data_IF_518485250267
#
_entry.id   IF_518485250267
#
_cell.length_a   1.000
_cell.length_b   1.000
_cell.length_c   1.000
_cell.angle_alpha   90.00
_cell.angle_beta   90.00
_cell.angle_gamma   90.00
#
_symmetry.space_group_name_H-M   'P 1'
#
loop_
_entity.id
_entity.type
_entity.pdbx_description
1 polymer ?
#
# COMPACT_ATOMS: atom_id res chain seq x y z
N UNK A 1 -23.35 3.21 27.32
CA UNK A 1 -22.75 2.16 27.12
C UNK A 1 -22.73 1.66 25.87
N UNK A 2 -20.97 1.86 25.23
CA UNK A 2 -20.65 1.29 24.14
C UNK A 2 -20.12 0.29 24.26
N UNK A 3 -20.89 -1.30 23.56
CA UNK A 3 -20.23 -2.70 23.87
C UNK A 3 -18.62 -2.40 23.46
N UNK A 4 -17.55 -2.93 24.46
CA UNK A 4 -16.51 -3.15 24.64
C UNK A 4 -16.30 -3.64 23.32
N UNK A 5 -15.51 -3.04 22.30
CA UNK A 5 -15.08 -3.45 21.00
C UNK A 5 -14.31 -4.55 21.57
N UNK A 6 -14.35 -5.87 21.46
CA UNK A 6 -13.46 -6.74 21.33
C UNK A 6 -11.91 -6.82 20.64
N UNK A 7 -10.64 -6.08 21.58
CA UNK A 7 -9.44 -5.84 21.09
C UNK A 7 -9.17 -7.73 20.12
N UNK A 8 -9.28 -7.38 18.92
CA UNK A 8 -8.63 -8.73 18.22
C UNK A 8 -7.78 -7.76 17.23
N UNK A 9 -6.67 -8.89 17.28
CA UNK A 9 -6.20 -9.95 17.30
C UNK A 9 -5.41 -10.65 18.30
N UNK A 10 -5.16 -11.82 19.12
CA UNK A 10 -4.20 -12.69 19.36
C UNK A 10 -3.80 -13.04 18.12
N UNK A 11 -2.19 -12.94 18.10
CA UNK A 11 -1.64 -13.10 16.96
C UNK A 11 -1.71 -15.47 17.05
N UNK A 12 -2.15 -15.92 16.85
CA UNK A 12 -1.90 -17.44 16.47
C UNK A 12 -1.32 -17.41 15.41
N UNK A 13 0.24 -17.32 15.25
CA UNK A 13 1.65 -18.03 15.11
C UNK A 13 1.12 -19.50 14.18
N UNK A 14 0.17 -19.78 13.74
CA UNK A 14 0.00 -21.17 13.20
C UNK A 14 1.09 -21.02 11.68
N UNK A 15 1.05 -22.47 11.15
CA UNK A 15 2.15 -22.81 10.14
C UNK A 15 1.61 -22.03 9.14
N UNK A 16 0.40 -22.25 8.75
CA UNK A 16 -0.54 -21.40 7.58
C UNK A 16 -0.14 -19.95 7.57
N UNK A 17 0.08 -19.08 8.72
CA UNK A 17 0.49 -17.29 9.03
C UNK A 17 1.40 -17.64 8.53
N UNK A 18 2.47 -18.06 9.19
CA UNK A 18 4.47 -18.32 8.42
C UNK A 18 4.17 -18.28 7.71
N UNK A 19 3.48 -19.16 6.56
CA UNK A 19 3.90 -19.55 5.21
C UNK A 19 3.03 -18.13 4.26
N UNK A 20 2.11 -17.85 4.74
CA UNK A 20 1.55 -16.70 4.08
C UNK A 20 2.51 -15.26 4.34
N UNK A 21 2.83 -15.24 6.00
CA UNK A 21 3.91 -14.31 5.70
C UNK A 21 5.17 -14.35 4.65
N UNK A 22 5.72 -15.57 4.79
CA UNK A 22 6.78 -15.32 3.46
C UNK A 22 6.44 -15.35 2.33
N UNK A 23 5.33 -16.00 1.33
CA UNK A 23 4.71 -16.02 0.50
C UNK A 23 4.61 -14.17 0.20
N UNK A 24 4.13 -13.72 0.85
CA UNK A 24 3.54 -12.10 0.90
C UNK A 24 4.99 -11.45 1.19
N UNK A 25 6.17 -11.72 1.96
CA UNK A 25 6.84 -10.85 2.08
C UNK A 25 7.98 -11.13 0.33
N UNK A 26 8.15 -12.49 0.05
CA UNK A 26 8.66 -12.61 -1.50
C UNK A 26 7.32 -11.69 -2.62
N UNK A 27 6.42 -12.13 -2.59
CA UNK A 27 5.74 -11.08 -3.25
C UNK A 27 5.86 -9.74 -3.31
N UNK A 28 5.97 -9.18 -2.29
CA UNK A 28 6.54 -7.59 -2.07
C UNK A 28 7.73 -7.05 -2.30
N UNK A 29 8.87 -8.12 -2.14
CA UNK A 29 10.41 -8.15 -2.77
C UNK A 29 10.06 -8.19 -4.44
N UNK A 30 9.46 -9.34 -5.09
CA UNK A 30 9.07 -9.45 -6.25
C UNK A 30 8.51 -8.08 -7.19
N UNK A 31 7.21 -7.52 -5.87
CA UNK A 31 6.71 -6.37 -7.19
C UNK A 31 7.22 -5.24 -6.74
N UNK A 32 8.51 -5.59 -5.84
CA UNK A 32 9.61 -4.15 -6.44
C UNK A 32 10.29 -4.32 -7.56
N UNK A 33 10.51 -5.38 -7.77
CA UNK A 33 11.49 -5.46 -8.73
C UNK A 33 10.41 -5.78 -10.37
N UNK A 34 9.12 -5.82 -10.12
CA UNK A 34 8.80 -5.63 -11.72
C UNK A 34 8.08 -3.91 -11.63
N UNK A 35 9.10 -3.01 -11.91
CA UNK A 35 8.38 -1.95 -11.60
C UNK A 35 8.09 -1.53 -13.22
N UNK A 36 6.48 -1.28 -13.24
CA UNK A 36 6.06 -0.81 -14.56
C UNK A 36 5.92 0.87 -14.62
N UNK A 37 6.64 1.30 -16.06
CA UNK A 37 6.39 2.51 -16.24
C UNK A 37 4.86 2.89 -16.64
N UNK A 38 4.39 4.08 -15.18
CA UNK A 38 3.16 3.98 -15.63
C UNK A 38 3.59 5.70 -16.49
N UNK A 39 1.98 6.32 -16.74
CA UNK A 39 2.08 7.56 -17.39
C UNK A 39 2.95 8.54 -16.69
N UNK A 40 3.52 9.42 -17.14
CA UNK A 40 4.73 9.99 -17.00
C UNK A 40 5.97 9.59 -16.50
N UNK A 41 6.53 8.79 -16.82
CA UNK A 41 7.59 8.23 -16.44
C UNK A 41 7.56 7.70 -14.96
N UNK A 42 7.18 7.66 -14.60
CA UNK A 42 6.21 6.96 -12.63
C UNK A 42 6.47 5.69 -12.95
N UNK A 43 7.88 5.04 -12.77
CA UNK A 43 7.93 3.68 -11.91
C UNK A 43 6.37 3.38 -10.99
N UNK A 44 5.93 2.62 -11.33
CA UNK A 44 4.97 1.58 -10.32
C UNK A 44 5.72 0.65 -9.70
N UNK A 45 5.66 0.69 -7.95
CA UNK A 45 6.38 0.00 -7.37
C UNK A 45 5.01 -1.19 -6.79
N UNK A 46 4.76 -2.13 -6.99
CA UNK A 46 3.84 -3.09 -6.80
C UNK A 46 4.19 -4.08 -4.86
N UNK A 47 5.42 -3.41 -4.57
CA UNK A 47 5.61 -3.87 -3.56
C UNK A 47 4.08 -3.57 -1.86
N UNK A 48 3.90 -2.55 -2.29
CA UNK A 48 2.92 -1.48 -1.70
C UNK A 48 1.80 -2.19 -1.51
N UNK A 49 1.17 -3.18 -2.66
CA UNK A 49 0.16 -4.00 -2.79
C UNK A 49 0.12 -5.45 -1.86
N UNK A 50 1.44 -5.92 -1.33
CA UNK A 50 1.65 -6.98 -0.79
C UNK A 50 1.17 -6.43 0.94
N UNK A 51 2.14 -5.45 0.97
CA UNK A 51 2.32 -5.20 2.53
C UNK A 51 0.38 -4.61 2.79
N UNK A 52 0.08 -3.64 2.12
CA UNK A 52 -1.62 -3.51 2.53
C UNK A 52 -2.28 -4.50 2.46
N UNK A 53 -2.25 -5.77 1.43
CA UNK A 53 -3.03 -6.82 1.76
C UNK A 53 -2.81 -8.04 2.97
N UNK A 54 -1.10 -7.94 3.92
CA UNK A 54 -0.73 -8.05 4.83
C UNK A 54 -1.47 -7.58 6.53
N UNK A 55 -1.15 -6.35 6.11
CA UNK A 55 -2.32 -5.12 6.77
C UNK A 55 -3.68 -5.88 7.02
N UNK A 56 -4.42 -5.94 5.74
CA UNK A 56 -5.87 -6.65 6.11
C UNK A 56 -5.98 -7.79 6.22
N UNK A 57 -5.13 -8.75 6.24
CA UNK A 57 -5.63 -10.14 6.15
C UNK A 57 -4.70 -10.19 7.37
N UNK A 58 -3.73 -10.41 7.83
CA UNK A 58 -3.09 -10.64 8.90
C UNK A 58 -2.67 -9.64 10.18
N UNK A 59 -2.81 -8.86 10.00
CA UNK A 59 -2.70 -7.89 10.93
C UNK A 59 -1.90 -6.33 10.72
N UNK A 60 -1.95 -5.65 11.40
CA UNK A 60 -0.67 -4.14 11.73
C UNK A 60 0.64 -4.94 11.96
N UNK A 61 1.04 -5.28 12.90
CA UNK A 61 2.29 -5.82 13.13
C UNK A 61 3.00 -6.75 11.80
N UNK A 62 2.21 -8.06 11.76
CA UNK A 62 3.03 -8.73 10.14
C UNK A 62 3.21 -7.41 9.13
N UNK A 63 2.07 -6.84 8.81
CA UNK A 63 2.14 -5.56 7.63
C UNK A 63 3.32 -4.57 8.01
N UNK A 64 3.71 -4.75 8.94
CA UNK A 64 5.00 -3.91 9.49
C UNK A 64 6.06 -4.77 9.04
N UNK A 65 6.22 -5.67 9.42
CA UNK A 65 7.13 -6.49 9.21
C UNK A 65 7.48 -6.77 7.62
N UNK A 66 5.92 -7.25 6.67
CA UNK A 66 6.43 -7.12 5.27
C UNK A 66 6.72 -6.14 4.77
N UNK A 67 6.47 -4.83 5.50
CA UNK A 67 6.89 -3.48 4.85
C UNK A 67 8.09 -3.32 4.69
N UNK A 68 8.64 -3.97 6.30
CA UNK A 68 10.08 -3.62 5.96
C UNK A 68 11.03 -4.41 5.48
N UNK A 69 10.46 -5.82 5.18
CA UNK A 69 11.34 -6.43 4.27
C UNK A 69 11.34 -6.24 2.68
N UNK A 70 9.71 -5.97 2.15
CA UNK A 70 9.69 -5.02 1.17
C UNK A 70 10.40 -3.96 0.65
N UNK A 71 10.73 -3.02 1.41
CA UNK A 71 11.18 -2.11 1.18
C UNK A 71 12.95 -2.03 0.81
N UNK A 72 13.46 -3.33 1.52
CA UNK A 72 14.90 -3.69 1.46
C UNK A 72 15.29 -3.70 -0.04
N UNK A 73 14.60 -4.26 -0.47
CA UNK A 73 14.77 -4.09 -1.90
C UNK A 73 14.74 -2.78 -2.74
N UNK A 74 14.34 -1.32 -2.32
CA UNK A 74 14.06 0.01 -2.88
C UNK A 74 15.77 0.58 -2.44
N UNK A 75 16.12 -0.49 -1.05
CA UNK A 75 17.98 0.24 -1.25
C UNK A 75 18.72 -0.47 -2.08
N UNK A 76 18.61 -1.30 -2.83
CA UNK A 76 19.11 -2.06 -3.81
C UNK A 76 19.10 -0.92 -4.95
N UNK A 77 17.97 -0.40 -5.12
CA UNK A 77 17.50 0.24 -6.29
C UNK A 77 17.69 1.39 -6.43
N UNK A 78 17.28 1.98 -5.53
CA UNK A 78 18.37 3.75 -5.37
C UNK A 78 19.12 4.38 -3.87
N UNK A 79 20.00 3.27 -3.71
CA UNK A 79 21.28 3.45 -3.27
C UNK A 79 21.09 3.83 -1.84
N UNK A 80 20.20 4.11 -1.28
CA UNK A 80 19.48 5.05 -0.04
C UNK A 80 18.88 4.26 0.53
N UNK A 81 18.56 4.35 2.17
CA UNK A 81 17.96 3.97 2.94
C UNK A 81 16.36 4.61 3.29
N UNK A 82 16.25 6.11 2.60
CA UNK A 82 15.34 7.13 3.41
C UNK A 82 13.69 5.94 2.55
N UNK A 83 13.95 5.03 1.83
CA UNK A 83 12.90 4.72 1.37
C UNK A 83 12.22 3.79 2.28
N UNK A 84 13.19 2.68 2.78
CA UNK A 84 13.00 2.20 4.16
C UNK A 84 12.28 2.62 5.06
N UNK A 85 12.53 3.97 5.49
CA UNK A 85 12.20 4.62 6.36
C UNK A 85 10.54 5.16 6.36
N UNK A 86 10.45 5.72 5.09
CA UNK A 86 9.28 5.81 4.45
C UNK A 86 8.15 5.29 4.68
N UNK A 87 8.57 4.10 3.97
CA UNK A 87 7.48 2.79 3.48
C UNK A 87 7.36 1.83 5.02
N UNK A 88 7.69 1.98 5.60
CA UNK A 88 7.95 1.23 7.03
C UNK A 88 7.14 2.06 7.93
N UNK A 89 7.01 3.86 7.90
CA UNK A 89 6.75 4.11 8.85
C UNK A 89 5.05 4.79 8.37
N UNK A 90 4.46 4.43 6.93
CA UNK A 90 3.61 3.92 5.90
C UNK A 90 2.47 2.84 6.52
N UNK A 91 3.65 1.41 6.60
CA UNK A 91 3.07 0.37 7.46
C UNK A 91 2.31 0.42 8.53
N UNK A 92 3.19 1.26 9.71
CA UNK A 92 2.84 1.30 10.48
C UNK A 92 1.37 2.34 10.85
N UNK A 93 1.67 3.79 10.56
CA UNK A 93 0.23 4.39 10.32
C UNK A 93 -0.61 4.01 9.59
N UNK A 94 -0.48 3.57 8.16
CA UNK A 94 -1.57 2.77 7.87
C UNK A 94 -2.60 1.95 7.92
N UNK A 95 -1.66 0.83 8.76
CA UNK A 95 -1.72 -0.18 9.84
C UNK A 95 -2.64 0.20 10.92
N UNK A 96 -2.28 0.91 11.59
CA UNK A 96 -2.63 1.07 13.14
C UNK A 96 -4.46 2.52 12.30
N UNK A 97 -4.81 3.09 11.27
CA UNK A 97 -5.88 3.47 11.11
C UNK A 97 -6.52 2.56 10.49
N UNK A 98 -6.03 2.28 9.87
CA UNK A 98 -7.16 0.86 9.13
C UNK A 98 -7.69 -0.10 9.96
N UNK A 99 -6.74 -0.28 11.17
CA UNK A 99 -7.08 -1.57 12.37
C UNK A 99 -7.70 -1.29 13.42
N UNK A 100 -7.42 -0.29 13.90
CA UNK A 100 -7.82 0.42 14.98
C UNK A 100 -8.54 1.40 14.99
N UNK A 101 -8.13 2.69 14.10
CA UNK A 101 -9.72 3.63 13.34
C UNK A 101 -10.52 3.20 12.50
N UNK A 102 -10.66 1.88 11.93
CA UNK A 102 -11.41 1.70 11.30
C UNK A 102 -11.77 2.57 9.62
N UNK A 103 -10.80 3.15 9.60
CA UNK A 103 -10.33 4.22 8.35
C UNK A 103 -10.50 3.11 7.03
N UNK A 104 -10.78 3.74 5.85
CA UNK A 104 -10.92 2.84 4.96
C UNK A 104 -9.15 3.06 4.12
N UNK A 105 -8.69 2.01 3.46
CA UNK A 105 -7.01 1.60 2.75
C UNK A 105 -6.90 2.58 2.06
N UNK A 106 -7.91 3.43 1.60
CA UNK A 106 -7.37 4.54 0.55
C UNK A 106 -7.21 6.11 1.62
N UNK A 107 -8.45 5.89 2.70
CA UNK A 107 -8.02 7.51 3.45
C UNK A 107 -6.49 7.58 4.23
N UNK A 108 -6.55 5.83 4.81
CA UNK A 108 -4.88 5.89 5.50
C UNK A 108 -4.34 6.67 4.74
N UNK A 109 -4.02 5.63 3.35
CA UNK A 109 -2.56 6.34 2.79
C UNK A 109 -2.84 7.59 2.29
N UNK A 110 -3.91 8.40 2.01
CA UNK A 110 -4.08 9.73 1.59
C UNK A 110 -4.04 10.87 2.96
N UNK A 111 -4.00 9.97 4.14
CA UNK A 111 -3.95 10.64 5.61
C UNK A 111 -2.73 10.52 6.01
N UNK A 112 -2.12 9.65 5.68
CA UNK A 112 -0.50 9.26 5.67
C UNK A 112 0.78 10.17 4.95
N UNK A 113 0.57 9.89 3.36
CA UNK A 113 1.01 10.58 2.28
C UNK A 113 0.91 11.89 2.71
N UNK A 114 -0.33 12.85 3.09
CA UNK A 114 -0.32 14.50 3.42
C UNK A 114 0.03 14.98 4.21
N UNK A 115 0.38 14.05 5.93
CA UNK A 115 0.51 14.48 6.57
C UNK A 115 2.29 14.49 7.10
N UNK A 116 2.45 13.36 6.43
CA UNK A 116 3.88 12.41 7.00
C UNK A 116 4.53 12.16 6.14
N UNK A 117 4.23 11.09 4.76
CA UNK A 117 4.88 11.08 3.81
C UNK A 117 5.55 12.17 2.94
N UNK A 118 4.81 12.87 2.66
CA UNK A 118 5.01 13.84 1.58
C UNK A 118 6.53 14.99 2.52
N UNK A 119 6.01 15.12 3.49
CA UNK A 119 7.19 15.98 4.26
C UNK A 119 8.24 15.18 4.64
N UNK A 120 8.18 13.97 5.12
CA UNK A 120 9.44 12.93 5.25
C UNK A 120 10.21 13.11 4.18
N UNK A 121 9.60 12.51 2.70
CA UNK A 121 10.11 12.27 1.53
C UNK A 121 10.67 13.64 1.25
N UNK A 122 10.38 14.60 1.55
CA UNK A 122 11.24 16.08 0.86
C UNK A 122 11.99 16.27 1.99
N UNK A 123 11.96 16.27 3.19
CA UNK A 123 13.38 16.18 4.30
C UNK A 123 14.51 15.07 3.45
N UNK A 124 13.82 14.00 3.62
CA UNK A 124 14.76 13.12 3.39
C UNK A 124 15.60 13.37 1.79
N UNK A 125 15.01 13.68 0.93
CA UNK A 125 15.68 14.30 -0.36
C UNK A 125 16.05 15.17 -0.54
N UNK A 126 15.55 16.48 -0.22
CA UNK A 126 15.93 17.92 -0.30
C UNK A 126 16.90 18.06 0.94
N UNK A 127 16.56 17.46 2.37
CA UNK A 127 17.20 18.07 3.34
C UNK A 127 18.51 16.93 3.46
N UNK A 128 18.47 16.41 3.24
CA UNK A 128 19.39 15.34 3.68
C UNK A 128 20.41 14.39 2.12
N UNK A 129 20.06 14.84 1.31
CA UNK A 129 20.55 14.20 -0.35
C UNK A 129 20.78 15.59 -1.22
N UNK A 130 20.62 17.09 -0.67
CA UNK A 130 20.82 17.72 -1.65
C UNK A 130 20.03 17.97 -3.00
N UNK A 131 19.44 17.42 -3.23
CA UNK A 131 18.51 17.43 -4.28
C UNK A 131 17.68 18.51 -4.70
N UNK A 132 17.64 18.70 -6.13
CA UNK A 132 17.08 20.23 -6.26
C UNK A 132 15.31 20.01 -5.83
N UNK A 133 14.79 20.84 -5.36
CA UNK A 133 13.68 20.53 -4.55
C UNK A 133 11.97 20.46 -5.51
N UNK A 134 12.41 20.95 -6.72
CA UNK A 134 11.41 20.16 -7.81
C UNK A 134 11.48 18.71 -7.86
N UNK A 135 13.30 18.17 -7.73
CA UNK A 135 12.54 16.61 -8.18
C UNK A 135 11.98 16.16 -6.41
N UNK A 136 12.63 16.68 -5.56
CA UNK A 136 12.05 16.43 -4.19
C UNK A 136 10.96 16.19 -4.25
N UNK A 137 10.25 17.23 -4.90
CA UNK A 137 8.53 17.13 -4.67
C UNK A 137 7.88 16.12 -5.90
N UNK A 138 9.08 16.09 -6.88
CA UNK A 138 8.28 15.39 -7.99
C UNK A 138 8.41 13.43 -7.27
N UNK A 139 9.63 13.37 -6.88
CA UNK A 139 9.82 11.71 -5.88
C UNK A 139 8.04 11.64 -4.64
N UNK A 140 7.72 13.13 -4.11
CA UNK A 140 6.90 12.68 -3.04
C UNK A 140 5.93 12.37 -3.87
N UNK A 141 5.50 13.54 -4.72
CA UNK A 141 4.16 13.03 -5.77
C UNK A 141 3.89 11.32 -6.38
N UNK A 142 4.93 11.17 -6.44
CA UNK A 142 5.12 10.15 -6.99
C UNK A 142 5.29 8.50 -6.14
N UNK A 143 5.47 8.85 -4.90
CA UNK A 143 5.49 7.98 -4.46
C UNK A 143 3.79 7.90 -3.39
N UNK A 144 3.83 8.93 -2.95
CA UNK A 144 2.30 9.32 -2.57
C UNK A 144 1.38 8.89 -3.65
N UNK A 145 1.43 8.92 -4.64
CA UNK A 145 0.46 8.36 -5.83
C UNK A 145 0.14 7.10 -6.18
N UNK A 146 1.61 6.32 -6.30
CA UNK A 146 2.03 5.05 -6.00
C UNK A 146 1.42 3.89 -4.77
N UNK A 147 1.48 4.47 -3.70
CA UNK A 147 0.73 3.92 -2.43
C UNK A 147 -1.06 4.27 -2.60
N UNK A 148 -1.29 5.39 -3.14
CA UNK A 148 -2.62 5.33 -3.15
C UNK A 148 -3.48 4.35 -3.81
N UNK A 149 -2.94 4.20 -4.98
CA UNK A 149 -3.22 3.25 -5.93
C UNK A 149 -2.82 1.57 -5.68
N UNK A 150 -1.94 1.31 -4.77
CA UNK A 150 -1.76 0.24 -4.25
C UNK A 150 -3.07 0.14 -3.21
N UNK A 151 -3.73 1.22 -2.50
CA UNK A 151 -5.23 0.64 -1.68
C UNK A 151 -6.28 0.39 -2.78
N UNK A 152 -6.30 1.46 -3.69
CA UNK A 152 -7.48 1.49 -4.42
C UNK A 152 -7.23 -0.56 -4.94
N UNK A 153 -5.79 -0.74 -5.75
CA UNK A 153 -5.79 -2.08 -6.23
C UNK A 153 -6.12 -3.42 -4.97
N UNK A 154 -5.82 -3.07 -3.80
CA UNK A 154 -5.70 -3.87 -2.45
C UNK A 154 -7.42 -3.40 -1.99
N UNK A 155 -8.01 -2.83 -2.20
CA UNK A 155 -9.61 -3.02 -2.02
C UNK A 155 -10.15 -3.74 -3.00
N UNK A 156 -9.99 -3.49 -4.11
CA UNK A 156 -10.25 -4.52 -5.66
C UNK A 156 -10.12 -6.14 -5.61
N UNK A 157 -9.27 -6.07 -4.93
CA UNK A 157 -8.39 -7.73 -4.92
C UNK A 157 -9.21 -8.27 -3.73
N UNK A 158 -9.66 -7.49 -2.43
CA UNK A 158 -10.40 -8.31 -1.27
C UNK A 158 -12.17 -8.10 -2.03
N UNK A 159 -12.49 -7.57 -2.89
CA UNK A 159 -13.54 -8.67 -3.68
C UNK A 159 -13.85 -9.56 -4.34
N UNK A 160 -12.60 -9.94 -4.76
CA UNK A 160 -12.24 -11.12 -5.03
C UNK A 160 -13.26 -12.50 -4.88
N UNK A 161 -14.27 -13.01 -4.71
CA UNK A 161 -15.47 -14.07 -4.35
C UNK A 161 -14.25 -15.50 -3.68
N UNK A 162 -13.48 -15.57 -4.32
CA UNK A 162 -12.35 -16.70 -4.61
C UNK A 162 -11.37 -16.22 -3.49
N UNK A 163 -10.94 -15.07 -3.14
CA UNK A 163 -10.34 -14.27 -1.89
C UNK A 163 -11.28 -14.24 -0.75
N UNK A 164 -12.46 -13.99 -0.63
CA UNK A 164 -13.13 -13.62 0.58
C UNK A 164 -13.15 -15.17 1.10
N UNK A 165 -13.67 -16.48 -0.03
CA UNK A 165 -13.66 -17.40 0.66
C UNK A 165 -12.48 -18.00 1.66
N UNK A 166 -11.33 -17.68 0.79
CA UNK A 166 -10.03 -17.82 1.64
C UNK A 166 -9.30 -16.70 2.42
N UNK A 167 -10.30 -16.08 3.17
CA UNK A 167 -9.69 -15.03 3.93
C UNK A 167 -10.68 -15.12 4.90
N UNK A 168 -12.51 -15.61 4.94
CA UNK A 168 -12.74 -16.04 6.25
C UNK A 168 -12.44 -17.54 6.44
N UNK A 169 -12.19 -18.18 5.27
CA UNK A 169 -11.62 -19.50 6.42
C UNK A 169 -10.62 -19.22 7.61
N UNK A 170 -9.77 -17.89 7.53
CA UNK A 170 -9.01 -17.21 8.20
C UNK A 170 -9.47 -16.36 9.60
N UNK A 171 -10.74 -16.60 9.60
CA UNK A 171 -11.35 -15.37 10.21
C UNK A 171 -11.13 -14.34 10.52
N UNK A 172 -10.39 -13.47 9.55
CA UNK A 172 -9.49 -12.31 10.07
C UNK A 172 -9.94 -11.01 9.38
N UNK A 173 -10.79 -10.97 8.53
CA UNK A 173 -11.64 -9.73 7.76
C UNK A 173 -12.76 -8.76 8.64
N UNK A 174 -13.10 -7.75 9.09
CA UNK A 174 -13.72 -7.21 9.39
C UNK A 174 -14.83 -6.70 8.00
N UNK A 175 -16.34 -6.67 8.32
CA UNK A 175 -17.39 -5.86 7.26
C UNK A 175 -16.68 -5.27 7.14
N UNK A 176 -16.18 -4.73 5.62
CA UNK A 176 -16.64 -3.22 5.35
C UNK A 176 -17.32 -2.63 4.82
N UNK A 177 -17.74 -1.39 5.29
CA UNK A 177 -19.18 -1.00 4.68
C UNK A 177 -19.02 -0.34 3.08
N UNK A 178 -19.79 -1.47 2.56
CA UNK A 178 -20.28 -0.74 0.87
C UNK A 178 -19.75 0.29 0.35
N UNK A 179 -20.47 1.18 1.12
CA UNK A 179 -20.04 2.71 0.93
C UNK A 179 -18.77 3.16 0.46
N UNK A 180 -17.40 2.93 1.62
CA UNK A 180 -16.31 3.16 1.44
C UNK A 180 -15.84 2.30 0.39
N UNK A 181 -16.01 0.89 -0.21
CA UNK A 181 -15.42 0.45 -0.86
C UNK A 181 -16.32 0.84 -2.59
N UNK A 182 -17.25 1.21 -2.28
CA UNK A 182 -17.78 1.78 -4.06
C UNK A 182 -17.04 3.05 -4.14
N UNK A 183 -16.95 4.24 -2.75
CA UNK A 183 -15.90 4.99 -3.27
C UNK A 183 -14.79 5.17 -3.56
N UNK A 184 -14.06 4.18 -3.18
CA UNK A 184 -12.63 3.92 -3.43
C UNK A 184 -12.63 3.23 -4.54
N UNK A 185 -13.73 2.49 -5.36
CA UNK A 185 -13.31 1.63 -6.87
C UNK A 185 -13.76 2.56 -7.80
N UNK A 186 -14.98 3.70 -7.15
CA UNK A 186 -14.78 4.95 -8.26
C UNK A 186 -14.22 5.75 -7.92
N UNK A 187 -13.11 6.46 -6.90
CA UNK A 187 -11.79 7.05 -7.35
C UNK A 187 -10.71 6.40 -7.83
N UNK A 188 -10.89 5.00 -7.90
CA UNK A 188 -9.91 4.32 -8.23
C UNK A 188 -9.92 4.42 -9.87
N UNK A 189 -11.10 4.61 -10.26
CA UNK A 189 -11.68 4.19 -11.77
C UNK A 189 -11.46 5.51 -12.44
N UNK A 190 -11.23 6.71 -11.79
CA UNK A 190 -10.57 7.85 -12.11
C UNK A 190 -9.43 8.31 -12.22
N UNK A 191 -8.74 7.21 -11.38
CA UNK A 191 -7.19 7.49 -11.77
C UNK A 191 -6.81 6.61 -13.13
N UNK A 192 -7.81 5.75 -13.64
CA UNK A 192 -7.27 4.87 -14.48
C UNK A 192 -7.34 6.18 -15.82
N UNK A 193 -6.70 6.48 -16.55
CA UNK A 193 -7.20 7.36 -17.58
C UNK A 193 -7.78 6.51 -18.56
N UNK A 194 -8.84 6.93 -19.58
CA UNK A 194 -9.37 5.96 -20.15
C UNK A 194 -8.71 6.29 -21.56
N UNK A 195 -7.68 4.75 -22.13
CA UNK A 195 -6.72 5.48 -22.75
C UNK A 195 -7.69 5.38 -24.07
N UNK A 196 -8.13 6.73 -24.68
CA UNK A 196 -8.61 7.27 -25.92
C UNK A 196 -7.77 6.25 -26.77
N UNK A 197 -7.94 5.24 -27.46
CA UNK A 197 -7.81 4.21 -28.93
C UNK A 197 -7.47 5.19 -29.73
N UNK A 198 -6.16 5.92 -29.43
CA UNK A 198 -5.75 6.62 -30.90
C UNK A 198 -5.46 5.15 -31.79
N UNK A 199 -6.51 4.75 -32.33
CA UNK A 199 -6.44 4.14 -33.60
C UNK A 199 -5.78 4.98 -34.87
N UNK A 200 -4.32 5.09 -34.92
CA UNK A 200 -3.42 5.91 -36.27
C UNK A 200 -4.52 5.16 -37.53
N UNK A 201 -5.40 6.12 -38.14
CA UNK A 201 -5.59 5.82 -39.64
C UNK A 201 -4.67 6.64 -40.07
N UNK A 202 -3.49 5.67 -40.74
CA UNK A 202 -2.52 6.36 -41.75
C UNK A 202 -3.09 6.14 -42.73
N UNK A 203 -3.15 7.18 -44.15
CA UNK A 203 -3.59 7.34 -45.31
C UNK A 203 -3.44 6.33 -46.40
#
# INVERSE_FOLDING_TARGET
MKPGIPLRPRLNFNFSTFVALVLLSLLGLFGNYIHIELFFGVDFLFGGVAVLLTISILGWCPGILVGAIASLYTYVLWGHPYAILIFTCEAIVVGFLFQRKHWSLASSEVGYWFTIGIPLVYYCYHGRMELPGFAAWTIALKQASNSIFCAFLVSAILLIPVIQRWITRLNRVPPRPLRNLLVELTLGCTFLPCSSVHRSIAP
#
